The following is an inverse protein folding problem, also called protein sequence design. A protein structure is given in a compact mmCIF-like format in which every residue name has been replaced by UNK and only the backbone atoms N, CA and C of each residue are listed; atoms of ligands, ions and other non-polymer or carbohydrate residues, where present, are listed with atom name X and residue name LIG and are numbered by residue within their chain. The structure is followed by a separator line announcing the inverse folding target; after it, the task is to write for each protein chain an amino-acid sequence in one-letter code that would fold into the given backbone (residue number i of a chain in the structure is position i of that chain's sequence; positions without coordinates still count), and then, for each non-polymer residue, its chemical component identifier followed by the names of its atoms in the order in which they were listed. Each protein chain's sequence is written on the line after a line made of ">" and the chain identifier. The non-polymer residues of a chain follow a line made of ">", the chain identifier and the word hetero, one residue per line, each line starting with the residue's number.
data_IF_103630560052
#
_entry.id   IF_103630560052
#
_cell.length_a   1.000
_cell.length_b   1.000
_cell.length_c   1.000
_cell.angle_alpha   90.00
_cell.angle_beta   90.00
_cell.angle_gamma   90.00
#
_symmetry.space_group_name_H-M   'P 1'
#
loop_
_entity.id
_entity.type
_entity.pdbx_description
1 polymer ?
#
# COMPACT_ATOMS: atom_id res chain seq x y z
N UNK A 1 9.92 3.50 -13.82
CA UNK A 1 8.59 2.92 -13.43
C UNK A 1 9.15 1.93 -12.66
N UNK A 2 10.08 0.69 -13.05
CA UNK A 2 10.45 -0.42 -12.40
C UNK A 2 10.86 0.08 -10.56
N UNK A 3 11.37 0.89 -10.52
CA UNK A 3 12.22 1.52 -9.37
C UNK A 3 11.04 1.94 -8.32
N UNK A 4 9.77 2.94 -8.99
CA UNK A 4 8.38 3.36 -8.75
C UNK A 4 7.61 2.01 -7.93
N UNK A 5 7.30 1.02 -8.48
CA UNK A 5 6.75 0.14 -8.38
C UNK A 5 7.06 -0.80 -7.02
N UNK A 6 8.69 -1.03 -7.49
CA UNK A 6 9.11 -1.44 -6.21
C UNK A 6 9.66 -0.53 -5.36
N UNK A 7 9.14 0.61 -4.61
CA UNK A 7 9.15 1.48 -3.94
C UNK A 7 7.71 1.37 -3.22
N UNK A 8 6.82 1.59 -3.91
CA UNK A 8 5.36 1.16 -3.65
C UNK A 8 4.76 -0.14 -3.04
N UNK A 9 5.62 -1.24 -3.59
CA UNK A 9 4.88 -2.35 -3.35
C UNK A 9 5.82 -2.46 -1.79
N UNK A 10 7.05 -2.14 -1.69
CA UNK A 10 8.07 -2.17 -0.16
C UNK A 10 6.71 -1.37 1.04
N UNK A 11 6.51 -0.27 0.01
CA UNK A 11 5.57 0.48 1.48
C UNK A 11 4.38 0.36 1.98
N UNK A 12 3.43 -0.51 1.00
CA UNK A 12 2.19 -1.36 0.65
C UNK A 12 2.77 -2.49 1.49
N UNK A 13 3.82 -3.38 1.67
CA UNK A 13 3.90 -4.66 2.10
C UNK A 13 3.99 -3.93 4.24
N UNK A 14 5.00 -3.43 4.27
CA UNK A 14 4.59 -2.29 5.29
C UNK A 14 2.91 -2.14 6.15
N UNK A 15 2.53 -1.36 5.29
CA UNK A 15 1.32 -1.46 5.71
C UNK A 15 0.48 -2.53 5.94
N UNK A 16 0.62 -3.61 5.02
CA UNK A 16 -0.17 -4.74 5.19
C UNK A 16 0.33 -5.35 6.18
N UNK A 17 1.31 -5.66 7.01
CA UNK A 17 2.14 -6.09 7.91
C UNK A 17 1.58 -5.30 9.36
N UNK A 18 1.32 -4.27 9.28
CA UNK A 18 0.81 -3.41 10.02
C UNK A 18 -1.01 -4.06 10.49
N UNK A 19 -1.66 -3.94 9.56
CA UNK A 19 -2.92 -4.05 9.53
C UNK A 19 -3.29 -5.55 9.45
N UNK A 20 -2.50 -6.62 9.15
CA UNK A 20 -2.22 -7.75 9.19
C UNK A 20 -2.12 -8.16 10.85
N UNK A 21 -1.53 -6.98 11.94
CA UNK A 21 -1.28 -7.77 12.84
C UNK A 21 -2.52 -7.08 14.06
N UNK A 22 -2.95 -8.39 14.42
CA UNK A 22 -4.39 -8.12 14.61
C UNK A 22 -3.93 -7.52 16.16
N UNK A 23 -3.17 -7.50 17.07
CA UNK A 23 -2.60 -6.54 17.97
C UNK A 23 -2.47 -5.04 17.72
N UNK A 24 -1.61 -4.73 16.58
CA UNK A 24 -1.80 -3.54 15.83
C UNK A 24 -3.29 -2.57 15.96
N UNK A 25 -4.22 -3.34 15.18
CA UNK A 25 -5.69 -3.28 14.72
C UNK A 25 -6.44 -3.08 16.27
N UNK A 26 -6.04 -4.01 17.56
CA UNK A 26 -6.82 -3.87 18.62
C UNK A 26 -6.36 -2.62 19.45
N UNK A 27 -5.39 -2.40 19.17
CA UNK A 27 -4.39 -1.80 20.47
C UNK A 27 -4.17 0.17 19.69
N UNK A 28 -4.12 -0.10 18.46
CA UNK A 28 -3.52 1.72 18.21
C UNK A 28 -5.04 2.46 17.61
N UNK A 29 -5.15 3.68 18.17
CA UNK A 29 -5.84 4.46 17.55
C UNK A 29 -6.78 4.27 16.38
N UNK A 30 -8.00 4.81 15.98
CA UNK A 30 -8.87 4.02 15.32
C UNK A 30 -8.65 4.87 13.79
N UNK A 31 -7.95 6.20 13.91
CA UNK A 31 -7.38 7.45 12.86
C UNK A 31 -5.95 6.69 12.74
N UNK A 32 -5.06 5.75 13.42
CA UNK A 32 -4.29 5.43 12.61
C UNK A 32 -4.21 3.81 12.12
N UNK A 33 -5.06 3.39 12.23
CA UNK A 33 -5.32 1.75 11.38
C UNK A 33 -6.39 2.51 10.38
N UNK A 34 -6.92 3.52 10.26
CA UNK A 34 -7.71 4.03 8.96
C UNK A 34 -6.78 4.57 8.32
N UNK A 35 -5.57 5.59 8.82
CA UNK A 35 -4.67 6.37 8.11
C UNK A 35 -3.66 5.36 7.03
N UNK A 36 -3.57 3.84 7.58
CA UNK A 36 -2.82 2.78 6.96
C UNK A 36 -3.94 2.18 6.27
N UNK A 37 -4.75 2.27 6.52
CA UNK A 37 -5.74 1.48 4.99
C UNK A 37 -6.14 2.33 4.20
N UNK A 38 -6.13 3.83 4.26
CA UNK A 38 -6.22 4.45 2.93
C UNK A 38 -4.86 4.85 2.06
N UNK A 39 -3.89 4.82 3.00
CA UNK A 39 -2.80 4.42 2.46
C UNK A 39 -2.12 3.24 1.58
N UNK A 40 -2.69 2.37 2.16
CA UNK A 40 -2.40 1.26 1.68
C UNK A 40 -3.59 0.71 0.12
N UNK A 41 -4.55 1.55 0.20
CA UNK A 41 -5.47 1.72 -0.69
C UNK A 41 -5.16 2.76 -2.13
N UNK A 42 -4.34 3.99 -1.48
CA UNK A 42 -4.21 4.81 -2.44
C UNK A 42 -2.80 4.10 -2.79
N UNK A 43 -2.21 3.27 -2.44
CA UNK A 43 -0.85 2.76 -2.81
C UNK A 43 -1.40 1.53 -4.14
N UNK A 44 -2.08 1.04 -3.69
CA UNK A 44 -2.51 0.33 -4.94
C UNK A 44 -2.93 0.70 -6.01
N UNK A 45 -3.80 2.12 -5.64
CA UNK A 45 -4.40 2.33 -7.18
C UNK A 45 -3.36 2.77 -7.99
N UNK A 46 -2.24 3.72 -7.37
CA UNK A 46 -0.89 3.71 -7.96
C UNK A 46 -0.29 2.62 -8.87
N UNK A 47 -0.25 1.64 -7.82
CA UNK A 47 0.35 0.38 -8.78
C UNK A 47 0.11 -0.01 -9.71
N UNK A 48 -1.80 0.31 -9.92
CA UNK A 48 -2.10 -0.09 -11.36
C UNK A 48 -1.99 0.84 -11.96
N UNK A 49 -2.05 2.08 -11.76
CA UNK A 49 -1.65 2.80 -12.45
C UNK A 49 -0.26 2.73 -13.24
N UNK A 50 0.55 2.72 -12.56
CA UNK A 50 1.71 2.06 -13.30
C UNK A 50 2.26 0.72 -14.31
N UNK A 51 1.56 -0.18 -13.50
CA UNK A 51 1.56 -1.15 -13.87
C UNK A 51 0.73 -0.63 -15.87
N UNK A 52 -0.29 -0.48 -15.44
CA UNK A 52 -1.57 0.08 -16.67
C UNK A 52 -0.63 0.37 -18.13
N UNK A 53 0.07 1.64 -17.40
CA UNK A 53 1.48 2.34 -18.14
C UNK A 53 2.18 1.73 -18.96
N UNK A 54 3.21 0.67 -18.09
CA UNK A 54 4.00 0.27 -18.72
C UNK A 54 3.52 -1.07 -19.59
N UNK A 55 2.27 -1.80 -19.12
CA UNK A 55 1.36 -2.91 -20.03
C UNK A 55 1.29 -2.06 -21.46
N UNK A 56 0.52 -0.60 -21.33
CA UNK A 56 0.68 0.18 -22.92
C UNK A 56 1.98 0.78 -23.67
N UNK A 57 3.30 0.39 -22.55
CA UNK A 57 4.19 1.17 -24.00
C UNK A 57 4.87 -0.52 -23.75
N UNK A 58 4.68 -1.09 -23.56
CA UNK A 58 5.26 -3.07 -24.35
C UNK A 58 4.22 -3.20 -25.05
#
# INVERSE_FOLDING_TARGET
>A
LGDELAQIGKDMARAEGLLGNPSFVAKAPAQVVQKERDKLAAFAERRTKIEERLAALG
#
